data_IF_814366117953
#
_entry.id   IF_814366117953
#
_cell.length_a   1.000
_cell.length_b   1.000
_cell.length_c   1.000
_cell.angle_alpha   90.00
_cell.angle_beta   90.00
_cell.angle_gamma   90.00
#
_symmetry.space_group_name_H-M   'P 1'
#
loop_
_entity.id
_entity.type
_entity.pdbx_description
1 polymer ?
#
# COMPACT_ATOMS: atom_id res chain seq x y z
N UNK A 1 -16.53 0.61 16.49
CA UNK A 1 -16.43 0.39 14.77
C UNK A 1 -14.98 1.39 15.01
N UNK A 2 -13.66 1.29 14.23
CA UNK A 2 -12.80 2.00 14.30
C UNK A 2 -11.99 1.95 13.04
N UNK A 3 -11.88 3.45 12.37
CA UNK A 3 -11.06 3.41 11.23
C UNK A 3 -9.77 4.18 11.08
N UNK A 4 -9.05 4.43 10.41
CA UNK A 4 -7.82 4.45 10.35
C UNK A 4 -7.86 5.49 9.44
N UNK A 5 -7.22 6.62 10.09
CA UNK A 5 -7.77 8.08 8.75
C UNK A 5 -5.86 8.89 9.77
N UNK A 6 -5.70 9.67 8.30
CA UNK A 6 -4.51 10.74 8.86
C UNK A 6 -4.90 12.12 8.14
N UNK A 7 -4.27 12.88 8.97
CA UNK A 7 -4.64 14.67 8.70
C UNK A 7 -3.66 14.75 7.43
N UNK A 8 -4.16 15.68 6.39
CA UNK A 8 -3.04 15.84 5.44
C UNK A 8 -2.06 17.05 5.74
N UNK A 9 -1.16 17.35 5.58
CA UNK A 9 -0.12 18.82 5.86
C UNK A 9 -0.76 19.32 5.37
N UNK A 10 -0.93 21.10 5.98
CA UNK A 10 -1.57 21.94 6.06
C UNK A 10 -1.11 22.82 5.10
N UNK A 11 0.23 22.33 4.59
CA UNK A 11 1.13 22.98 3.14
C UNK A 11 1.10 22.06 1.81
N UNK A 12 0.01 21.04 2.05
CA UNK A 12 -0.75 19.90 0.55
C UNK A 12 -1.59 20.85 -0.03
N UNK A 13 -0.84 20.82 -1.40
CA UNK A 13 -1.42 21.77 -2.75
C UNK A 13 -2.78 21.43 -3.12
N UNK A 14 -3.37 20.23 -2.35
CA UNK A 14 -4.58 19.54 -2.64
C UNK A 14 -5.06 18.93 -1.38
N UNK A 15 -6.60 19.56 -0.89
CA UNK A 15 -7.23 19.94 0.82
C UNK A 15 -5.96 19.01 1.75
N UNK A 16 -5.47 20.53 1.88
CA UNK A 16 -4.35 20.74 3.08
C UNK A 16 -5.27 20.83 4.45
N UNK A 17 -5.00 19.83 5.20
CA UNK A 17 -5.55 19.50 6.75
C UNK A 17 -6.85 19.07 6.60
N UNK A 18 -7.28 18.17 5.55
CA UNK A 18 -8.30 17.49 5.40
C UNK A 18 -7.99 15.82 6.48
N UNK A 19 -9.01 15.50 6.69
CA UNK A 19 -8.91 13.97 7.34
C UNK A 19 -9.40 13.28 6.14
N UNK A 20 -8.55 12.32 5.62
CA UNK A 20 -8.55 11.20 4.41
C UNK A 20 -8.35 9.77 5.01
N UNK A 21 -8.57 8.72 4.18
CA UNK A 21 -8.53 7.63 4.50
C UNK A 21 -6.71 7.82 3.30
N UNK A 22 -5.85 6.67 3.91
CA UNK A 22 -4.02 6.99 3.15
C UNK A 22 -4.43 6.27 2.28
N UNK A 23 -3.75 7.05 0.58
CA UNK A 23 -3.85 7.11 -0.50
C UNK A 23 -3.31 7.91 -1.31
N UNK A 24 -3.09 6.78 -2.85
CA UNK A 24 -2.23 7.88 -3.52
C UNK A 24 -2.58 8.22 -5.53
N UNK A 25 -1.37 8.03 -6.21
CA UNK A 25 -1.64 7.58 -7.28
C UNK A 25 -1.66 5.68 -7.44
N UNK A 26 -2.31 5.26 -8.50
CA UNK A 26 -1.59 4.18 -8.89
C UNK A 26 -0.11 4.50 -9.70
N UNK A 27 0.79 3.64 -9.46
CA UNK A 27 2.47 3.88 -9.94
C UNK A 27 2.72 2.70 -11.19
N UNK A 28 3.50 2.62 -12.24
CA UNK A 28 3.64 1.76 -13.44
C UNK A 28 4.15 0.21 -12.13
N UNK A 29 4.60 0.44 -11.13
CA UNK A 29 5.11 -0.72 -10.28
C UNK A 29 4.21 -1.26 -9.69
N UNK A 30 2.84 -0.92 -9.32
CA UNK A 30 1.51 -1.22 -8.69
C UNK A 30 1.31 -2.64 -9.74
N UNK A 31 1.26 -2.16 -11.04
CA UNK A 31 0.54 -3.11 -12.00
C UNK A 31 0.91 -4.83 -12.00
N UNK A 32 -0.24 -5.29 -12.77
CA UNK A 32 -0.04 -6.57 -12.69
C UNK A 32 0.87 -7.56 -12.99
N UNK A 33 1.75 -7.24 -14.24
CA UNK A 33 2.89 -7.78 -14.35
C UNK A 33 4.05 -8.08 -13.42
N UNK A 34 4.22 -7.32 -12.49
CA UNK A 34 4.49 -7.79 -10.93
C UNK A 34 4.09 -8.09 -10.30
N UNK A 35 2.68 -8.50 -9.91
CA UNK A 35 1.83 -9.03 -9.01
C UNK A 35 1.27 -10.24 -9.41
N UNK A 36 0.73 -10.45 -10.79
CA UNK A 36 -0.16 -11.67 -11.15
C UNK A 36 0.12 -12.79 -10.69
N UNK A 37 1.35 -13.46 -10.55
CA UNK A 37 1.38 -14.70 -9.71
C UNK A 37 1.32 -14.98 -8.47
N UNK A 38 1.48 -13.71 -7.59
CA UNK A 38 1.17 -13.50 -6.24
C UNK A 38 -0.40 -13.46 -5.61
N UNK A 39 -0.87 -12.95 -7.16
CA UNK A 39 -2.63 -12.83 -6.74
C UNK A 39 -3.51 -14.39 -6.47
N UNK A 40 -3.94 -14.79 -5.47
CA UNK A 40 -4.05 -16.14 -4.94
C UNK A 40 -5.83 -15.90 -5.25
N UNK A 41 -5.98 -14.90 -5.07
CA UNK A 41 -7.59 -15.04 -4.99
C UNK A 41 -8.13 -13.81 -5.40
N UNK A 42 -9.86 -13.59 -6.13
CA UNK A 42 -10.02 -12.63 -7.10
C UNK A 42 -11.08 -12.88 -7.88
N UNK A 43 -11.90 -12.53 -8.06
CA UNK A 43 -13.42 -12.92 -9.23
C UNK A 43 -14.20 -11.64 -9.62
N UNK A 44 -14.44 -11.69 -10.46
CA UNK A 44 -15.24 -10.18 -10.46
C UNK A 44 -15.19 -9.17 -11.41
N UNK A 45 -15.59 -8.05 -11.74
CA UNK A 45 -15.73 -7.01 -12.66
C UNK A 45 -15.03 -6.40 -12.48
N UNK A 46 -14.13 -6.16 -10.81
CA UNK A 46 -13.26 -5.61 -10.45
C UNK A 46 -11.53 -6.03 -10.12
N UNK A 47 -12.00 -7.04 -10.69
CA UNK A 47 -10.11 -7.97 -10.84
C UNK A 47 -9.42 -7.80 -11.96
N UNK A 48 -9.78 -7.15 -13.06
CA UNK A 48 -8.89 -6.44 -13.94
C UNK A 48 -7.95 -5.87 -13.35
N UNK A 49 -7.06 -5.31 -14.87
CA UNK A 49 -5.59 -5.01 -14.33
C UNK A 49 -5.08 -3.86 -13.55
N UNK A 50 -6.48 -2.72 -13.96
CA UNK A 50 -6.29 -1.63 -13.12
C UNK A 50 -6.61 -1.93 -11.55
N UNK A 51 -7.82 -2.65 -11.30
CA UNK A 51 -8.40 -3.19 -9.85
C UNK A 51 -7.32 -3.56 -9.39
N UNK A 52 -6.37 -4.74 -9.92
CA UNK A 52 -4.94 -4.86 -9.12
C UNK A 52 -4.20 -4.55 -8.64
N UNK A 53 -3.90 -2.74 -9.69
CA UNK A 53 -2.88 -1.86 -9.75
C UNK A 53 -3.39 -0.77 -8.38
N UNK A 54 -4.72 -0.87 -8.16
CA UNK A 54 -5.57 0.16 -7.23
C UNK A 54 -5.28 -0.29 -5.80
N UNK A 55 -5.56 -2.14 -6.17
CA UNK A 55 -5.29 -2.63 -4.25
C UNK A 55 -3.71 -2.64 -3.89
N UNK A 56 -2.95 -3.06 -4.53
CA UNK A 56 -1.58 -2.83 -4.61
C UNK A 56 -1.10 -1.51 -4.49
N UNK A 57 -1.18 -0.27 -4.84
CA UNK A 57 -1.45 1.05 -4.85
C UNK A 57 -1.79 1.00 -3.19
N UNK A 58 -3.30 1.15 -2.78
CA UNK A 58 -3.43 1.48 -1.37
C UNK A 58 -2.70 0.48 -0.38
N UNK A 59 -2.28 -0.74 -0.94
CA UNK A 59 -1.54 -1.71 0.19
C UNK A 59 -0.83 -0.53 0.42
N UNK A 60 0.36 -0.38 -0.54
CA UNK A 60 1.88 0.31 -0.29
C UNK A 60 1.24 2.10 0.50
N UNK A 61 1.03 2.54 -0.09
CA UNK A 61 0.30 3.65 0.05
C UNK A 61 -0.07 3.89 2.07
N UNK A 62 -0.56 2.67 2.32
CA UNK A 62 -1.42 2.51 3.58
C UNK A 62 0.04 2.47 4.56
N UNK A 63 1.03 1.08 4.43
CA UNK A 63 2.16 1.08 4.97
C UNK A 63 3.13 2.25 4.91
N UNK A 64 3.13 3.31 3.82
CA UNK A 64 4.40 4.35 4.02
C UNK A 64 3.43 5.60 4.73
N UNK A 65 2.42 6.05 4.47
CA UNK A 65 1.88 7.11 5.02
C UNK A 65 1.51 6.61 6.42
N UNK A 66 1.03 5.40 6.94
CA UNK A 66 0.40 4.90 8.36
C UNK A 66 1.29 3.92 9.26
N UNK A 67 1.88 3.42 8.19
CA UNK A 67 2.86 2.25 8.89
C UNK A 67 1.64 1.02 8.93
N UNK A 68 0.36 0.74 8.28
CA UNK A 68 -0.58 -0.55 8.09
C UNK A 68 -0.31 -1.66 6.75
N UNK A 69 0.15 -2.69 7.35
CA UNK A 69 0.06 -3.41 5.78
C UNK A 69 -0.91 -4.61 6.26
N UNK A 70 -1.62 -4.96 5.35
CA UNK A 70 -2.85 -6.42 5.58
C UNK A 70 -1.99 -7.74 5.69
N UNK A 71 -1.37 -7.63 6.84
CA UNK A 71 -0.20 -8.78 6.30
C UNK A 71 -0.36 -9.92 8.09
N UNK A 72 -0.90 -11.61 7.36
CA UNK A 72 -0.99 -12.47 8.40
C UNK A 72 0.41 -12.81 9.15
N UNK A 73 0.25 -13.31 10.09
CA UNK A 73 1.37 -14.13 11.08
C UNK A 73 2.52 -13.03 10.93
N UNK A 74 2.75 -11.77 11.04
CA UNK A 74 3.71 -10.80 11.61
C UNK A 74 3.40 -10.19 12.71
N UNK A 75 4.79 -9.55 13.18
CA UNK A 75 4.74 -8.52 14.46
C UNK A 75 4.75 -6.93 13.58
N UNK A 76 4.17 -6.15 14.71
CA UNK A 76 4.28 -4.44 14.66
C UNK A 76 5.65 -4.29 14.18
N UNK A 77 6.84 -4.86 14.78
CA UNK A 77 8.77 -4.56 14.56
C UNK A 77 8.54 -5.04 12.91
N UNK A 78 8.14 -6.06 12.37
CA UNK A 78 8.37 -6.67 11.45
C UNK A 78 7.31 -5.71 10.15
N UNK A 79 6.20 -5.15 10.41
CA UNK A 79 6.06 -4.14 9.51
C UNK A 79 6.47 -2.73 9.76
N UNK A 80 6.90 -2.17 10.82
CA UNK A 80 7.86 -1.31 11.26
C UNK A 80 9.16 -1.35 10.14
N UNK A 81 9.95 -2.51 10.17
CA UNK A 81 10.81 -2.90 9.27
C UNK A 81 10.57 -2.92 7.97
N UNK A 82 9.83 -3.46 7.46
CA UNK A 82 8.95 -3.74 6.02
C UNK A 82 8.94 -2.20 5.71
N UNK A 83 8.46 -1.19 6.64
CA UNK A 83 7.96 0.21 6.11
C UNK A 83 9.38 0.80 6.02
N UNK A 84 10.25 0.85 6.75
CA UNK A 84 11.97 1.23 6.91
C UNK A 84 12.36 1.00 5.07
N UNK A 85 12.40 -0.40 4.83
CA UNK A 85 12.80 -1.50 3.75
C UNK A 85 12.21 -0.28 2.79
N UNK A 86 11.03 -0.08 2.37
CA UNK A 86 10.68 0.80 1.34
C UNK A 86 10.28 2.18 1.41
N UNK A 87 10.94 2.88 2.57
CA UNK A 87 10.58 4.11 2.75
C UNK A 87 11.93 5.30 1.40
N UNK A 88 11.17 6.19 0.85
CA UNK A 88 11.49 6.48 -0.31
C UNK A 88 11.45 5.71 -1.86
N UNK A 89 11.51 4.11 -1.56
CA UNK A 89 11.46 3.23 -2.90
C UNK A 89 10.26 2.58 -2.61
N UNK A 90 9.58 3.79 -3.54
CA UNK A 90 7.99 2.93 -3.74
C UNK A 90 7.82 1.89 -4.64
N UNK A 91 8.74 0.80 -5.14
CA UNK A 91 9.23 0.30 -6.49
C UNK A 91 9.41 -0.97 -5.75
N UNK A 92 9.83 -0.98 -3.60
CA UNK A 92 10.18 -1.81 -3.63
C UNK A 92 9.50 -2.73 -2.83
N UNK A 93 8.26 -2.52 -2.47
CA UNK A 93 7.05 -3.15 -1.96
C UNK A 93 7.41 -4.94 -2.33
N UNK A 94 7.61 -5.49 -3.29
CA UNK A 94 7.56 -6.65 -3.87
C UNK A 94 8.27 -7.23 -3.43
N UNK A 95 9.78 -6.87 -3.75
CA UNK A 95 11.12 -7.18 -3.01
C UNK A 95 10.94 -7.48 -1.41
N UNK A 96 10.44 -5.88 -1.22
CA UNK A 96 10.40 -6.42 0.19
C UNK A 96 9.39 -7.35 1.78
N UNK A 97 8.40 -7.93 0.75
CA UNK A 97 7.64 -8.79 0.85
C UNK A 97 8.10 -10.39 0.82
N UNK A 98 9.08 -10.56 -0.59
CA UNK A 98 10.06 -11.77 -0.50
C UNK A 98 10.98 -11.73 0.16
N UNK A 99 11.95 -10.53 0.97
CA UNK A 99 12.14 -10.76 2.25
C UNK A 99 12.51 -10.95 3.30
N UNK A 100 11.20 -10.90 3.47
CA UNK A 100 10.10 -11.17 5.27
C UNK A 100 9.44 -12.10 5.33
N UNK A 101 9.42 -13.59 4.28
CA UNK A 101 9.08 -14.65 4.54
C UNK A 101 10.44 -16.30 4.25
#
# INVERSE_FOLDING_TARGET
>A
MEICVMQRSHQSSFMGGAVVFPGGRVEAYDHPDTWRELITLGSGPWWDDEGIAARVAACREALEEVGIAPITDTTPAEVAALRHKIDGRKDALREALELSG
#
